data_IF_451823418206
#
_entry.id   IF_451823418206
#
_cell.length_a   1.000
_cell.length_b   1.000
_cell.length_c   1.000
_cell.angle_alpha   90.00
_cell.angle_beta   90.00
_cell.angle_gamma   90.00
#
_symmetry.space_group_name_H-M   'P 1'
#
loop_
_entity.id
_entity.type
_entity.pdbx_description
1 polymer ?
#
# COMPACT_ATOMS: atom_id res chain seq x y z
N UNK A 1 14.98 -8.40 -39.99
CA UNK A 1 14.35 -8.29 -38.30
C UNK A 1 14.25 -7.20 -37.79
N UNK A 2 13.14 -6.63 -37.55
CA UNK A 2 12.95 -5.56 -36.49
C UNK A 2 12.63 -6.11 -35.00
N UNK A 3 13.45 -5.33 -34.37
CA UNK A 3 13.72 -5.73 -33.03
C UNK A 3 12.80 -5.49 -32.26
N UNK A 4 12.06 -6.59 -31.46
CA UNK A 4 11.35 -6.06 -30.23
C UNK A 4 11.82 -5.35 -29.43
N UNK A 5 11.18 -4.47 -29.69
CA UNK A 5 11.31 -3.45 -28.40
C UNK A 5 10.47 -4.15 -27.35
N UNK A 6 10.84 -4.57 -26.13
CA UNK A 6 10.50 -5.08 -24.88
C UNK A 6 10.00 -3.96 -23.96
N UNK A 7 8.99 -3.13 -24.19
CA UNK A 7 8.23 -2.16 -23.04
C UNK A 7 8.75 -2.70 -21.86
N UNK A 8 9.76 -2.42 -20.80
CA UNK A 8 9.86 -2.74 -19.83
C UNK A 8 8.88 -2.06 -18.95
N UNK A 9 7.47 -2.50 -18.56
CA UNK A 9 6.34 -1.72 -17.21
C UNK A 9 7.87 -1.28 -16.71
N UNK A 10 7.38 0.15 -16.62
CA UNK A 10 8.02 0.90 -15.53
C UNK A 10 6.97 0.60 -14.11
N UNK A 11 7.75 -0.22 -13.25
CA UNK A 11 6.78 -0.26 -12.14
C UNK A 11 6.09 1.15 -11.81
N UNK A 12 5.22 1.80 -11.16
CA UNK A 12 4.73 2.93 -10.93
C UNK A 12 4.87 3.19 -9.77
N UNK A 13 5.27 2.45 -8.97
CA UNK A 13 6.29 2.79 -7.54
C UNK A 13 7.34 2.26 -6.90
N UNK A 14 7.84 2.48 -6.27
CA UNK A 14 9.07 2.52 -5.73
C UNK A 14 8.82 1.30 -4.36
N UNK A 15 8.22 1.65 -3.00
CA UNK A 15 8.07 0.72 -2.15
C UNK A 15 6.46 0.03 -2.18
N UNK A 16 5.57 0.29 -3.00
CA UNK A 16 3.65 -0.06 -2.87
C UNK A 16 4.10 -1.38 -3.74
N UNK A 17 3.46 -2.19 -3.46
CA UNK A 17 3.48 -3.73 -4.34
C UNK A 17 2.22 -3.65 -5.06
N UNK A 18 2.29 -3.05 -6.25
CA UNK A 18 1.49 -3.23 -7.31
C UNK A 18 0.48 -4.74 -7.69
N UNK A 19 0.91 -5.78 -7.04
CA UNK A 19 0.69 -7.10 -7.27
C UNK A 19 -0.44 -7.72 -6.34
N UNK A 20 -0.59 -7.22 -5.48
CA UNK A 20 -1.47 -6.85 -4.58
C UNK A 20 -2.93 -5.98 -4.53
N UNK A 21 -3.97 -6.35 -4.47
CA UNK A 21 -4.96 -5.87 -5.28
C UNK A 21 -6.51 -5.58 -3.80
N UNK A 22 -6.69 -4.87 -3.25
CA UNK A 22 -7.09 -4.58 -2.35
C UNK A 22 -9.08 -4.03 -2.59
N UNK A 23 -9.90 -5.32 -2.64
CA UNK A 23 -10.62 -5.30 -3.25
C UNK A 23 -11.99 -5.31 -2.46
N UNK A 24 -11.78 -4.73 -0.49
CA UNK A 24 -12.37 -4.54 -0.16
C UNK A 24 -12.71 -4.01 0.11
N UNK A 25 -14.16 -3.17 1.10
CA UNK A 25 -14.22 -1.51 1.77
C UNK A 25 -13.15 -1.19 2.80
N UNK A 26 -12.30 -0.49 2.54
CA UNK A 26 -11.12 0.25 3.73
C UNK A 26 -11.56 1.35 4.35
N UNK A 27 -11.92 1.26 5.55
CA UNK A 27 -12.44 2.05 6.92
C UNK A 27 -12.19 3.97 5.92
N UNK A 28 -12.98 4.89 6.00
CA UNK A 28 -12.74 5.67 5.85
C UNK A 28 -11.54 6.86 6.29
N UNK A 29 -11.40 6.24 7.66
CA UNK A 29 -10.11 6.78 8.16
C UNK A 29 -8.72 6.40 7.86
N UNK A 30 -8.76 5.15 7.19
CA UNK A 30 -7.00 4.61 6.71
C UNK A 30 -7.34 6.00 5.59
N UNK A 31 -8.27 5.99 4.69
CA UNK A 31 -7.82 6.49 2.86
C UNK A 31 -6.97 7.64 3.06
N UNK A 32 -6.62 8.64 4.36
CA UNK A 32 -5.78 9.70 4.60
C UNK A 32 -4.30 8.85 4.07
N UNK A 33 -4.26 8.06 5.09
CA UNK A 33 -3.24 7.41 5.26
C UNK A 33 -2.29 6.88 4.38
N UNK A 34 -3.45 5.94 3.48
CA UNK A 34 -2.97 5.95 1.98
C UNK A 34 -2.84 6.49 1.06
N UNK A 35 -3.36 7.73 0.99
CA UNK A 35 -3.08 8.80 -0.15
C UNK A 35 -1.65 9.12 0.47
N UNK A 36 -1.30 9.77 1.35
CA UNK A 36 -0.14 9.78 1.87
C UNK A 36 1.02 9.12 1.24
N UNK A 37 0.62 7.50 2.14
CA UNK A 37 1.44 6.75 1.40
C UNK A 37 1.94 6.84 -0.57
N UNK A 38 0.37 6.82 -0.89
CA UNK A 38 1.15 7.00 -2.16
C UNK A 38 1.78 8.43 -3.05
N UNK A 39 2.26 9.17 -2.29
CA UNK A 39 2.25 10.52 -2.41
C UNK A 39 3.59 10.45 -1.78
N UNK A 40 3.80 9.87 -1.03
CA UNK A 40 5.47 9.75 -0.24
C UNK A 40 6.55 9.22 -1.28
N UNK A 41 5.35 7.84 -1.76
CA UNK A 41 6.74 6.84 -2.62
C UNK A 41 6.74 7.54 -4.04
N UNK A 42 5.76 8.47 -4.51
CA UNK A 42 5.96 8.71 -5.68
C UNK A 42 7.04 9.87 -5.88
N UNK A 43 7.39 10.41 -4.36
CA UNK A 43 8.53 11.74 -4.28
C UNK A 43 9.83 10.79 -3.62
N UNK A 44 9.85 9.37 -3.49
CA UNK A 44 10.69 8.83 -3.14
C UNK A 44 11.07 9.50 -1.55
N UNK A 45 10.27 10.18 -0.73
CA UNK A 45 10.38 10.58 0.45
C UNK A 45 10.12 9.51 1.75
N UNK A 46 11.46 9.49 2.41
CA UNK A 46 11.42 8.00 3.40
C UNK A 46 10.28 8.27 4.78
N UNK A 47 9.68 9.21 4.97
CA UNK A 47 8.85 9.75 5.68
C UNK A 47 7.82 8.31 5.35
N UNK A 48 7.56 8.11 4.33
CA UNK A 48 6.95 6.58 3.79
C UNK A 48 6.90 5.49 4.94
N UNK A 49 8.04 5.19 5.45
CA UNK A 49 8.20 4.26 6.71
C UNK A 49 7.26 4.47 7.58
N UNK A 50 7.29 5.85 8.23
CA UNK A 50 6.38 6.42 9.39
C UNK A 50 4.87 6.14 9.29
N UNK A 51 4.36 5.99 7.80
CA UNK A 51 3.18 6.40 7.45
C UNK A 51 2.83 5.19 7.52
N UNK A 52 3.60 3.93 7.18
CA UNK A 52 3.90 2.96 6.97
C UNK A 52 3.23 2.15 7.91
N UNK A 53 4.05 1.99 9.13
CA UNK A 53 3.96 2.03 10.52
C UNK A 53 1.95 2.40 11.09
N UNK A 54 1.80 3.53 10.61
CA UNK A 54 0.82 4.25 11.12
C UNK A 54 -0.43 3.54 10.55
N UNK A 55 -0.55 2.78 9.24
CA UNK A 55 -1.20 2.44 8.75
C UNK A 55 -1.46 0.83 9.81
N UNK A 56 -0.43 0.49 9.98
CA UNK A 56 -0.45 -0.96 10.42
C UNK A 56 -0.77 -1.00 11.86
N UNK A 57 -0.44 0.13 12.55
CA UNK A 57 -1.45 0.50 13.68
C UNK A 57 -2.15 0.83 13.43
N UNK A 58 -3.32 1.58 12.95
CA UNK A 58 -4.11 2.10 12.70
C UNK A 58 -5.43 0.88 12.00
N UNK A 59 -5.11 0.02 11.09
CA UNK A 59 -5.54 -1.09 10.39
C UNK A 59 -5.81 -2.18 11.86
N UNK A 60 -4.91 -2.57 12.52
CA UNK A 60 -4.99 -3.20 13.54
C UNK A 60 -6.49 -2.98 14.67
N UNK A 61 -6.05 -1.45 14.82
CA UNK A 61 -7.68 -1.30 15.63
C UNK A 61 -8.82 -1.77 15.19
N UNK A 62 -9.01 -1.86 13.99
CA UNK A 62 -10.31 -1.82 12.73
C UNK A 62 -10.50 -3.53 12.89
N UNK A 63 -9.24 -3.97 13.13
CA UNK A 63 -9.65 -5.40 13.21
C UNK A 63 -10.16 -6.14 14.91
N UNK A 64 -9.43 -5.42 15.67
CA UNK A 64 -10.09 -5.67 16.98
C UNK A 64 -11.42 -4.89 17.34
N UNK A 65 -12.12 -4.24 16.13
CA UNK A 65 -13.43 -3.89 16.34
C UNK A 65 -14.47 -4.24 15.55
N UNK A 66 -13.63 -5.14 14.69
CA UNK A 66 -14.76 -6.41 13.48
C UNK A 66 -14.82 -5.63 12.67
N UNK A 67 -14.32 -4.30 12.01
CA UNK A 67 -14.38 -3.93 10.65
C UNK A 67 -13.47 -4.05 9.91
N UNK A 68 -11.89 -4.83 10.03
CA UNK A 68 -11.42 -5.37 9.44
C UNK A 68 -11.59 -6.93 9.90
N UNK A 69 -11.00 -7.83 8.56
CA UNK A 69 -10.34 -9.22 9.11
C UNK A 69 -9.18 -8.95 9.56
N UNK A 70 -8.29 -9.95 10.12
CA UNK A 70 -7.07 -10.19 9.91
C UNK A 70 -6.33 -10.05 8.51
N UNK A 71 -7.20 -10.92 7.77
CA UNK A 71 -6.59 -11.25 6.61
C UNK A 71 -6.56 -9.72 5.42
N UNK A 72 -7.54 -8.98 5.84
CA UNK A 72 -7.71 -7.87 5.08
C UNK A 72 -6.56 -7.02 5.50
N UNK A 73 -6.32 -6.79 6.52
CA UNK A 73 -4.67 -6.07 7.77
C UNK A 73 -3.80 -6.54 7.05
N UNK A 74 -3.44 -7.93 7.37
CA UNK A 74 -2.16 -8.09 6.47
C UNK A 74 -2.12 -8.37 5.13
N UNK A 75 -3.34 -8.35 4.40
CA UNK A 75 -2.90 -7.79 2.59
C UNK A 75 -2.70 -5.91 2.72
N UNK A 76 -3.84 -5.11 3.78
CA UNK A 76 -2.90 -3.57 3.29
C UNK A 76 -1.55 -3.44 4.25
N UNK A 77 -1.13 -4.46 5.10
CA UNK A 77 0.17 -4.53 5.48
C UNK A 77 1.46 -4.79 4.43
N UNK A 78 1.43 -5.85 3.51
CA UNK A 78 1.80 -6.44 2.56
C UNK A 78 2.09 -5.57 1.05
N UNK A 79 0.70 -4.62 1.08
CA UNK A 79 0.77 -3.55 -0.03
C UNK A 79 1.36 -2.66 0.41
N UNK A 80 1.43 -2.33 1.44
CA UNK A 80 2.31 -1.10 1.83
C UNK A 80 3.79 -0.59 2.71
N UNK A 81 4.08 -2.26 3.06
CA UNK A 81 5.26 -2.18 4.24
C UNK A 81 6.71 -1.88 3.55
N UNK A 82 6.86 -1.69 1.97
CA UNK A 82 7.74 -1.57 1.64
C UNK A 82 8.88 -2.57 1.47
N UNK A 83 8.59 -3.75 1.33
CA UNK A 83 9.60 -4.81 1.02
C UNK A 83 9.19 -5.91 -0.34
#
# INVERSE_FOLDING_TARGET
>A
MKGRSCEINKKKYHWINEDIVIDFPVPKSLLPIIAALEELDEKEDYCYFDWSEALDCSAKEFVVRGKLTKKQWDLLCAKYDGR
#
